data_IF_341589218112
#
_entry.id   IF_341589218112
#
_cell.length_a   1.000
_cell.length_b   1.000
_cell.length_c   1.000
_cell.angle_alpha   90.00
_cell.angle_beta   90.00
_cell.angle_gamma   90.00
#
_symmetry.space_group_name_H-M   'P 1'
#
loop_
_entity.id
_entity.type
_entity.pdbx_description
1 polymer ?
#
# COMPACT_ATOMS: atom_id res chain seq x y z
N UNK A 1 -17.89 -31.56 2.65
CA UNK A 1 -16.82 -31.03 2.30
C UNK A 1 -17.15 -29.19 2.53
N UNK A 2 -18.07 -28.65 3.10
CA UNK A 2 -18.29 -27.22 3.04
C UNK A 2 -18.72 -26.53 4.69
N UNK A 3 -17.85 -27.15 5.32
CA UNK A 3 -18.14 -26.59 6.58
C UNK A 3 -16.67 -25.91 6.85
N UNK A 4 -15.52 -25.54 6.69
CA UNK A 4 -14.40 -25.01 6.35
C UNK A 4 -14.24 -23.89 5.70
N UNK A 5 -15.21 -23.35 4.91
CA UNK A 5 -15.38 -22.07 4.79
C UNK A 5 -16.03 -21.46 5.39
N UNK A 6 -17.47 -21.30 5.95
CA UNK A 6 -17.67 -20.68 6.64
C UNK A 6 -17.30 -20.20 8.00
N UNK A 7 -16.56 -21.45 8.17
CA UNK A 7 -16.19 -20.39 9.93
C UNK A 7 -14.72 -19.61 9.64
N UNK A 8 -14.10 -19.94 8.93
CA UNK A 8 -12.84 -18.88 8.45
C UNK A 8 -13.40 -17.78 8.11
N UNK A 9 -14.98 -17.24 7.33
CA UNK A 9 -15.48 -16.08 7.24
C UNK A 9 -15.68 -15.65 7.93
N UNK A 10 -16.15 -16.22 9.19
CA UNK A 10 -17.44 -15.81 9.98
C UNK A 10 -16.15 -14.98 11.26
N UNK A 11 -14.80 -16.12 11.78
CA UNK A 11 -13.99 -15.64 12.43
C UNK A 11 -13.21 -14.55 11.60
N UNK A 12 -13.35 -14.14 10.72
CA UNK A 12 -12.40 -13.23 9.71
C UNK A 12 -13.24 -11.90 10.48
N UNK A 13 -14.71 -12.10 10.17
CA UNK A 13 -15.50 -10.75 10.26
C UNK A 13 -15.78 -10.79 11.54
N UNK A 14 -15.85 -11.56 12.57
CA UNK A 14 -16.14 -11.25 14.20
C UNK A 14 -14.48 -10.47 14.61
N UNK A 15 -13.43 -10.74 14.23
CA UNK A 15 -12.18 -10.28 15.00
C UNK A 15 -12.33 -9.03 13.74
N UNK A 16 -12.43 -9.04 12.52
CA UNK A 16 -13.08 -7.66 11.93
C UNK A 16 -14.24 -6.56 12.90
N UNK A 17 -15.26 -6.74 13.25
CA UNK A 17 -16.37 -6.32 13.85
C UNK A 17 -15.62 -5.77 15.27
N UNK A 18 -14.92 -6.26 16.21
CA UNK A 18 -14.35 -6.41 17.41
C UNK A 18 -13.23 -5.31 16.96
N UNK A 19 -12.61 -5.17 16.03
CA UNK A 19 -11.67 -3.98 15.59
C UNK A 19 -11.87 -2.85 15.27
N UNK A 20 -13.13 -3.00 14.62
CA UNK A 20 -13.78 -1.64 14.04
C UNK A 20 -14.56 -0.67 15.13
N UNK A 21 -14.72 -1.40 16.57
CA UNK A 21 -15.40 -0.70 17.27
C UNK A 21 -14.56 -0.12 18.44
N UNK A 22 -13.03 -0.27 18.15
CA UNK A 22 -12.00 0.63 19.06
C UNK A 22 -11.54 1.82 17.76
N UNK A 23 -12.18 1.45 16.40
CA UNK A 23 -11.50 2.71 15.46
C UNK A 23 -12.78 3.22 15.21
N UNK A 24 -13.35 3.89 15.83
CA UNK A 24 -14.13 5.52 16.17
C UNK A 24 -13.04 6.40 14.86
N UNK A 25 -14.40 6.85 14.08
CA UNK A 25 -13.81 7.77 12.80
C UNK A 25 -13.26 8.85 13.73
N UNK A 26 -13.78 9.31 15.00
CA UNK A 26 -13.27 10.15 16.32
C UNK A 26 -11.97 10.42 16.71
N UNK A 27 -11.29 9.04 16.46
CA UNK A 27 -9.74 8.48 17.12
C UNK A 27 -9.10 8.94 15.75
N UNK A 28 -9.41 9.24 14.04
CA UNK A 28 -8.06 9.52 13.60
C UNK A 28 -7.43 11.06 13.59
N UNK A 29 -6.62 10.89 14.24
CA UNK A 29 -5.89 12.52 14.57
C UNK A 29 -5.88 12.92 13.35
N UNK A 30 -6.32 14.00 13.26
CA UNK A 30 -6.59 14.97 12.13
C UNK A 30 -7.56 15.34 10.96
N UNK A 31 -8.73 15.61 11.16
CA UNK A 31 -9.77 16.29 10.36
C UNK A 31 -8.91 17.48 9.52
N UNK A 32 -8.15 18.08 10.23
CA UNK A 32 -7.38 19.15 9.92
C UNK A 32 -6.10 18.95 8.94
N UNK A 33 -5.98 17.68 7.82
CA UNK A 33 -5.29 17.38 6.83
C UNK A 33 -6.38 17.33 5.61
N UNK A 34 -7.38 17.38 5.47
CA UNK A 34 -8.46 17.52 4.35
C UNK A 34 -8.78 15.95 3.95
N UNK A 35 -7.91 14.94 5.02
CA UNK A 35 -8.05 13.76 4.00
C UNK A 35 -9.67 13.29 3.52
N UNK A 36 -10.77 13.17 4.59
CA UNK A 36 -12.14 13.07 4.42
C UNK A 36 -12.59 13.83 3.39
N UNK A 37 -11.91 15.08 2.50
CA UNK A 37 -12.68 16.03 1.46
C UNK A 37 -12.02 15.55 0.35
N UNK A 38 -11.15 14.54 0.00
CA UNK A 38 -10.22 14.10 -0.89
C UNK A 38 -10.97 13.22 -1.60
N UNK A 39 -11.14 13.17 -3.13
CA UNK A 39 -11.87 12.61 -3.65
C UNK A 39 -11.73 11.22 -4.06
N UNK A 40 -10.24 10.56 -3.83
CA UNK A 40 -10.51 9.29 -3.11
C UNK A 40 -11.00 8.91 -2.24
N UNK A 41 -11.00 9.21 -1.07
CA UNK A 41 -12.11 8.91 0.08
C UNK A 41 -13.71 8.69 -0.40
N UNK A 42 -14.21 9.84 -1.15
CA UNK A 42 -15.41 10.06 -1.79
C UNK A 42 -16.17 9.02 -2.97
N UNK A 43 -14.86 8.57 -3.45
CA UNK A 43 -15.14 7.37 -4.32
C UNK A 43 -15.29 6.10 -3.64
N UNK A 44 -14.61 5.60 -2.30
CA UNK A 44 -14.70 4.59 -1.41
C UNK A 44 -16.24 3.96 -0.90
N UNK A 45 -16.60 2.78 -1.39
CA UNK A 45 -17.60 2.17 -0.80
C UNK A 45 -17.06 1.91 0.77
N UNK A 46 -17.96 2.05 1.71
CA UNK A 46 -18.32 2.02 3.07
C UNK A 46 -16.90 0.65 3.79
N UNK A 47 -17.29 -0.36 3.15
CA UNK A 47 -16.51 -1.34 3.72
C UNK A 47 -14.78 -0.93 3.49
N UNK A 48 -14.67 -0.62 2.20
CA UNK A 48 -12.99 0.10 1.70
C UNK A 48 -12.88 1.19 2.61
N UNK A 49 -13.67 2.20 3.04
CA UNK A 49 -13.18 3.25 3.83
C UNK A 49 -12.94 2.38 5.37
N UNK A 50 -13.73 1.16 6.13
CA UNK A 50 -13.24 1.14 7.40
C UNK A 50 -12.59 0.01 6.89
N UNK A 51 -11.87 -0.47 6.07
CA UNK A 51 -10.62 -1.29 5.98
C UNK A 51 -9.77 0.10 5.52
N UNK A 52 -9.46 0.48 4.91
CA UNK A 52 -8.35 2.38 4.65
C UNK A 52 -8.61 2.77 6.29
N UNK A 53 -9.24 2.78 7.27
CA UNK A 53 -8.92 3.42 8.48
C UNK A 53 -8.26 1.81 8.83
N UNK A 54 -9.08 0.84 9.31
CA UNK A 54 -8.40 -0.07 10.02
C UNK A 54 -6.44 -0.29 9.83
N UNK A 55 -6.32 -0.11 8.32
CA UNK A 55 -5.31 0.03 7.93
C UNK A 55 -4.56 0.92 8.78
N UNK A 56 -4.71 2.11 8.41
CA UNK A 56 -4.15 3.39 9.36
C UNK A 56 -3.84 3.11 10.73
N UNK A 57 -4.65 2.72 11.03
CA UNK A 57 -4.72 2.32 12.50
C UNK A 57 -3.63 1.27 12.81
N UNK A 58 -3.66 0.20 12.16
CA UNK A 58 -2.57 -0.82 12.24
C UNK A 58 -0.94 -0.40 11.97
N UNK A 59 -0.78 0.24 10.99
CA UNK A 59 0.22 0.64 10.56
C UNK A 59 0.65 2.08 11.35
N UNK A 60 0.17 2.79 12.22
CA UNK A 60 -0.02 3.53 13.27
C UNK A 60 0.57 2.72 14.86
N UNK A 61 0.03 1.56 14.63
CA UNK A 61 -0.15 0.87 16.09
C UNK A 61 1.82 -0.11 16.04
N UNK A 62 1.30 -0.86 14.54
CA UNK A 62 2.46 -2.10 14.80
C UNK A 62 3.36 -2.01 13.70
N UNK A 63 3.06 -0.38 12.56
CA UNK A 63 4.34 -0.53 11.62
C UNK A 63 4.09 -0.74 10.40
N UNK A 64 3.19 -1.86 10.22
CA UNK A 64 3.01 -2.97 8.88
C UNK A 64 1.88 -3.45 9.09
N UNK A 65 1.28 -3.49 7.78
CA UNK A 65 -0.17 -4.07 8.10
C UNK A 65 0.08 -5.00 6.37
N UNK A 66 -1.01 -6.00 6.58
CA UNK A 66 -0.91 -6.56 4.64
C UNK A 66 -2.66 -6.65 5.13
N UNK A 67 -2.35 -6.05 3.76
CA UNK A 67 -4.31 -5.80 3.20
C UNK A 67 -4.25 -7.63 2.34
N UNK A 68 -5.31 -8.51 3.05
CA UNK A 68 -5.79 -9.46 2.21
C UNK A 68 -6.98 -9.83 2.08
N UNK A 69 -7.45 -9.12 0.72
CA UNK A 69 -8.74 -9.17 0.34
C UNK A 69 -8.51 -9.93 -0.61
N UNK A 70 -10.18 -10.50 -1.29
CA UNK A 70 -10.78 -11.30 -2.63
C UNK A 70 -10.32 -10.57 -3.56
N UNK A 71 -9.84 -10.88 -4.78
CA UNK A 71 -9.85 -10.35 -6.31
C UNK A 71 -10.79 -9.34 -6.83
N UNK A 72 -10.71 -8.58 -6.74
CA UNK A 72 -11.81 -7.28 -7.61
C UNK A 72 -12.87 -6.68 -6.21
N UNK A 73 -12.08 -6.84 -4.80
CA UNK A 73 -12.52 -5.82 -4.28
C UNK A 73 -12.42 -4.24 -4.16
N UNK A 74 -11.65 -4.15 -4.87
CA UNK A 74 -11.07 -2.94 -4.98
C UNK A 74 -9.56 -2.13 -4.08
N UNK A 75 -8.87 -3.68 -3.74
CA UNK A 75 -7.70 -3.10 -3.24
C UNK A 75 -6.85 -1.92 -3.29
N UNK A 76 -6.65 -1.79 -4.34
CA UNK A 76 -5.57 -0.37 -4.99
C UNK A 76 -6.73 1.03 -4.71
N UNK A 77 -7.87 1.29 -4.67
CA UNK A 77 -8.26 2.25 -4.02
C UNK A 77 -8.53 2.18 -2.33
N UNK A 78 -8.07 1.53 -1.82
CA UNK A 78 -8.23 0.80 -0.41
C UNK A 78 -6.96 1.71 0.48
N UNK A 79 -6.27 1.20 -0.64
CA UNK A 79 -4.36 1.78 -0.96
C UNK A 79 -3.87 2.92 -1.16
N UNK A 80 -4.95 3.62 -2.35
CA UNK A 80 -5.27 5.22 -2.43
C UNK A 80 -5.31 5.76 -1.32
N UNK A 81 -6.27 5.35 -0.48
CA UNK A 81 -6.84 6.03 0.26
C UNK A 81 -6.02 6.08 1.74
N UNK A 82 -5.74 4.95 1.91
CA UNK A 82 -3.84 5.23 2.76
C UNK A 82 -2.89 5.93 2.29
N UNK A 83 -2.33 5.82 1.51
CA UNK A 83 -1.48 6.53 0.56
C UNK A 83 -1.60 8.29 0.99
N UNK A 84 -3.34 8.21 0.53
CA UNK A 84 -3.66 10.17 0.64
C UNK A 84 -3.64 10.43 2.36
N UNK A 85 -3.95 9.82 2.50
CA UNK A 85 -3.61 9.84 4.11
C UNK A 85 -2.33 10.25 5.35
N UNK A 86 -1.38 9.64 4.49
CA UNK A 86 0.23 9.64 4.89
C UNK A 86 0.75 10.94 3.72
N UNK A 87 0.18 11.26 2.72
CA UNK A 87 0.48 12.54 2.01
C UNK A 87 0.14 13.72 2.33
N UNK A 88 -1.29 13.52 2.88
CA UNK A 88 -1.70 15.10 3.75
C UNK A 88 -0.93 15.29 4.75
N UNK A 89 -0.60 14.26 5.09
CA UNK A 89 1.02 14.55 6.40
C UNK A 89 2.23 14.81 6.04
N UNK A 90 2.55 15.09 4.80
CA UNK A 90 3.71 15.62 4.19
C UNK A 90 4.97 14.13 4.46
N UNK A 91 3.93 13.18 3.97
CA UNK A 91 4.74 11.89 4.44
C UNK A 91 4.99 11.26 2.80
N UNK A 92 6.33 10.59 3.30
CA UNK A 92 7.06 10.06 1.33
C UNK A 92 6.54 8.84 1.13
N UNK A 93 5.92 8.27 0.32
CA UNK A 93 5.22 7.23 0.29
C UNK A 93 6.30 6.63 -1.47
N UNK A 94 6.31 4.88 -1.25
CA UNK A 94 6.78 4.43 -2.20
C UNK A 94 5.78 3.25 -2.36
N UNK A 95 5.61 2.80 -3.79
CA UNK A 95 4.73 1.92 -4.24
C UNK A 95 5.77 1.26 -4.87
N UNK A 96 6.14 -0.23 -4.62
CA UNK A 96 6.83 -1.49 -5.41
C UNK A 96 5.27 -2.01 -5.54
N UNK A 97 5.74 -2.54 -7.05
CA UNK A 97 4.75 -3.32 -7.88
C UNK A 97 5.52 -4.11 -8.93
N UNK A 98 5.30 -5.36 -9.55
CA UNK A 98 5.43 -5.91 -11.09
C UNK A 98 5.21 -4.55 -11.51
N UNK A 99 6.66 -4.69 -12.97
CA UNK A 99 6.61 -3.55 -13.56
C UNK A 99 5.35 -3.82 -14.93
N UNK A 100 4.59 -4.80 -15.03
CA UNK A 100 3.23 -4.55 -15.68
C UNK A 100 2.28 -4.22 -15.30
N UNK A 101 2.12 -4.13 -14.09
CA UNK A 101 1.28 -3.42 -13.27
C UNK A 101 1.39 -1.53 -13.00
N UNK A 102 3.18 -1.49 -13.36
CA UNK A 102 3.32 0.31 -12.74
C UNK A 102 2.23 1.21 -13.56
N UNK A 103 1.98 1.32 -15.08
CA UNK A 103 0.75 2.22 -15.59
C UNK A 103 -0.52 2.01 -14.95
N UNK A 104 -0.65 0.83 -14.06
CA UNK A 104 -2.12 1.01 -13.57
C UNK A 104 -1.80 2.01 -12.18
N UNK A 105 -0.54 1.67 -11.46
CA UNK A 105 -0.18 2.95 -10.33
C UNK A 105 -0.14 4.26 -10.83
N UNK A 106 1.04 4.92 -12.16
CA UNK A 106 0.92 5.99 -12.58
C UNK A 106 -0.27 7.03 -12.95
N UNK A 107 -1.10 5.87 -13.54
CA UNK A 107 -2.09 6.69 -14.16
C UNK A 107 -2.79 7.86 -13.02
N UNK A 108 -2.55 7.48 -11.70
CA UNK A 108 -3.41 8.28 -10.38
C UNK A 108 -2.49 8.90 -10.52
N UNK A 109 -1.05 9.54 -10.66
CA UNK A 109 -0.24 10.35 -10.25
C UNK A 109 -0.64 11.63 -11.02
N UNK A 110 -0.86 11.45 -12.78
CA UNK A 110 -0.81 12.34 -13.61
C UNK A 110 -1.77 13.30 -14.16
N UNK A 111 -1.88 14.13 -14.59
CA UNK A 111 -2.85 14.87 -15.22
C UNK A 111 -3.71 14.48 -16.41
N UNK A 112 -3.90 12.97 -16.61
CA UNK A 112 -4.52 12.24 -17.65
C UNK A 112 -5.83 12.96 -17.42
N UNK A 113 -5.98 12.64 -18.89
CA UNK A 113 -7.69 13.18 -19.27
C UNK A 113 -8.87 11.67 -18.41
N UNK A 114 -8.10 10.66 -18.35
CA UNK A 114 -8.94 9.41 -18.18
C UNK A 114 -8.20 9.34 -15.83
N UNK A 115 -7.69 10.08 -15.56
CA UNK A 115 -7.08 9.88 -14.11
C UNK A 115 -8.65 10.54 -13.27
N UNK A 116 -9.27 9.43 -12.91
CA UNK A 116 -10.77 9.97 -11.73
C UNK A 116 -10.53 10.99 -10.75
N UNK A 117 -8.90 10.58 -10.33
CA UNK A 117 -8.23 10.86 -8.80
C UNK A 117 -7.62 12.14 -9.11
N UNK A 118 -7.67 13.12 -10.42
CA UNK A 118 -6.79 13.76 -10.65
C UNK A 118 -6.60 15.16 -9.59
N UNK A 119 -7.81 15.00 -8.95
CA UNK A 119 -7.96 16.63 -7.80
C UNK A 119 -7.50 15.76 -6.87
N UNK A 120 -6.85 15.08 -6.52
CA UNK A 120 -6.17 14.32 -5.44
C UNK A 120 -4.71 14.73 -5.07
N UNK A 121 -4.20 15.09 -6.52
CA UNK A 121 -2.87 14.97 -6.94
C UNK A 121 -1.75 14.18 -6.09
N UNK A 122 -1.82 13.04 -6.39
CA UNK A 122 -0.97 11.96 -5.78
C UNK A 122 0.92 12.04 -6.12
N UNK A 123 1.62 11.67 -5.33
CA UNK A 123 2.90 12.33 -5.28
C UNK A 123 3.82 11.39 -5.20
N UNK A 124 2.86 9.74 -4.67
CA UNK A 124 3.58 8.65 -4.25
C UNK A 124 4.83 8.50 -5.43
N UNK A 125 5.88 7.59 -4.92
CA UNK A 125 6.88 6.94 -5.87
C UNK A 125 6.74 5.77 -6.34
N UNK A 126 6.58 4.90 -7.67
CA UNK A 126 6.55 3.88 -8.29
C UNK A 126 7.67 3.32 -8.48
N UNK A 127 8.11 2.00 -7.96
CA UNK A 127 9.88 1.24 -8.49
C UNK A 127 8.68 -0.15 -8.52
N UNK A 128 9.63 -0.62 -9.37
CA UNK A 128 9.40 -2.09 -9.59
C UNK A 128 9.88 -3.35 -8.27
N UNK A 129 9.59 -4.43 -8.19
CA UNK A 129 9.99 -5.64 -7.39
C UNK A 129 11.57 -5.71 -7.55
N UNK A 130 12.19 -5.78 -9.26
CA UNK A 130 13.01 -5.98 -9.95
C UNK A 130 14.12 -4.96 -9.29
N UNK A 131 13.81 -3.48 -8.61
CA UNK A 131 14.81 -2.35 -8.80
C UNK A 131 15.41 -2.72 -7.31
N UNK A 132 15.25 -3.22 -6.63
CA UNK A 132 15.21 -3.76 -4.99
C UNK A 132 16.61 -4.65 -4.74
N UNK A 133 16.81 -5.09 -6.26
CA UNK A 133 18.41 -6.02 -6.70
C UNK A 133 19.51 -4.70 -7.71
N UNK A 134 18.96 -3.79 -7.90
CA UNK A 134 19.50 -2.90 -8.58
C UNK A 134 20.18 -1.96 -8.00
N UNK A 135 21.58 -1.59 -8.34
CA UNK A 135 22.59 -1.01 -7.58
C UNK A 135 22.49 0.86 -8.27
N UNK A 136 22.20 0.82 -9.23
CA UNK A 136 22.13 2.27 -10.54
C UNK A 136 21.29 1.67 -11.35
N UNK A 137 21.18 3.01 -12.46
CA UNK A 137 20.59 3.12 -13.67
C UNK A 137 18.86 3.57 -13.27
N UNK A 138 18.21 4.05 -14.51
CA UNK A 138 16.86 4.79 -13.96
C UNK A 138 15.81 3.86 -13.90
N UNK A 139 14.90 4.22 -13.09
CA UNK A 139 13.73 3.54 -13.03
C UNK A 139 12.62 4.34 -13.04
N UNK A 140 11.32 4.17 -13.78
CA UNK A 140 10.34 4.99 -13.61
C UNK A 140 10.48 6.40 -13.69
N UNK A 141 11.47 6.82 -14.00
CA UNK A 141 11.83 8.40 -14.22
C UNK A 141 12.84 8.69 -12.96
N UNK A 142 13.09 7.95 -11.98
CA UNK A 142 13.74 7.88 -10.59
C UNK A 142 15.11 6.94 -11.00
N UNK A 143 15.98 8.09 -10.80
CA UNK A 143 17.63 7.48 -10.49
C UNK A 143 17.84 6.59 -9.76
N UNK A 144 17.99 5.40 -9.57
CA UNK A 144 18.26 3.93 -8.56
C UNK A 144 19.80 4.72 -8.06
N UNK A 145 20.39 5.07 -8.15
CA UNK A 145 22.11 5.02 -8.42
C UNK A 145 22.20 6.12 -6.61
N UNK A 146 21.25 7.40 -6.88
CA UNK A 146 20.75 8.52 -6.33
C UNK A 146 19.80 8.51 -4.90
N UNK A 147 18.99 7.27 -5.03
CA UNK A 147 17.94 6.80 -4.55
C UNK A 147 18.53 6.73 -2.86
N UNK A 148 18.26 7.40 -1.68
CA UNK A 148 17.72 6.96 -0.85
C UNK A 148 16.90 6.15 -0.22
N UNK A 149 16.70 4.66 -0.14
CA UNK A 149 15.65 3.79 0.14
C UNK A 149 15.13 4.67 1.75
N UNK A 150 15.69 5.22 2.26
CA UNK A 150 15.19 5.71 3.75
C UNK A 150 14.65 7.02 4.07
N UNK A 151 14.46 7.43 3.10
CA UNK A 151 13.72 8.10 3.03
C UNK A 151 11.74 8.68 2.76
N UNK A 152 11.75 7.21 2.36
CA UNK A 152 10.01 7.08 2.61
C UNK A 152 9.74 6.12 3.74
N UNK A 153 8.51 7.12 3.98
CA UNK A 153 7.62 7.04 5.60
C UNK A 153 7.03 6.00 5.87
N UNK A 154 6.41 5.27 3.98
CA UNK A 154 5.33 4.55 3.83
C UNK A 154 6.03 3.82 2.29
N UNK A 155 6.03 2.27 2.79
CA UNK A 155 6.39 1.62 1.38
C UNK A 155 5.24 0.49 1.41
N UNK A 156 4.91 0.80 0.11
CA UNK A 156 3.40 0.03 -0.25
C UNK A 156 3.77 -1.05 -1.34
N UNK A 157 3.41 -2.11 -1.10
CA UNK A 157 3.87 -3.61 -2.11
C UNK A 157 2.50 -4.19 -2.61
N UNK A 158 2.69 -3.92 -3.47
CA UNK A 158 1.21 -4.92 -4.44
C UNK A 158 1.83 -6.19 -5.10
N UNK A 159 1.67 -6.80 -4.87
CA UNK A 159 1.44 -8.62 -5.48
C UNK A 159 3.21 -8.80 -4.80
N UNK A 160 2.42 -8.88 -3.40
CA UNK A 160 3.84 -8.87 -2.36
C UNK A 160 4.41 -10.51 -2.39
N UNK A 161 3.40 -11.47 -3.39
CA UNK A 161 3.26 -13.11 -2.88
C UNK A 161 4.50 -13.10 -3.61
N UNK A 162 4.82 -12.80 -4.46
CA UNK A 162 6.36 -12.77 -5.35
C UNK A 162 7.67 -12.56 -4.50
N UNK A 163 7.78 -11.88 -3.36
CA UNK A 163 8.31 -11.80 -2.42
C UNK A 163 8.51 -13.61 -1.28
N UNK A 164 7.57 -14.58 -1.52
CA UNK A 164 7.42 -15.44 -0.59
C UNK A 164 8.47 -16.85 -1.09
N UNK A 165 8.76 -16.74 -2.20
CA UNK A 165 9.83 -17.78 -2.37
C UNK A 165 11.25 -17.71 -2.34
N UNK A 166 11.51 -17.15 -1.28
CA UNK A 166 13.13 -16.40 -0.89
C UNK A 166 13.88 -18.47 -0.95
N UNK A 167 13.38 -19.42 -1.07
CA UNK A 167 14.21 -20.64 -0.99
C UNK A 167 14.77 -21.72 -1.82
N UNK A 168 14.17 -21.76 -3.01
CA UNK A 168 14.64 -22.57 -3.78
C UNK A 168 14.93 -22.26 -5.55
N UNK A 169 15.30 -20.73 -5.77
CA UNK A 169 15.84 -21.12 -7.26
C UNK A 169 16.80 -19.49 -7.12
N UNK A 170 18.16 -20.13 -7.33
CA UNK A 170 18.95 -19.06 -7.64
C UNK A 170 19.24 -18.16 -6.53
N UNK A 171 19.99 -18.42 -5.95
CA UNK A 171 19.94 -18.21 -4.65
C UNK A 171 19.75 -16.18 -3.78
N UNK A 172 21.10 -15.85 -4.85
CA UNK A 172 21.73 -14.83 -4.33
C UNK A 172 21.07 -13.26 -5.20
N UNK A 173 20.14 -13.23 -5.82
CA UNK A 173 19.77 -12.51 -6.43
C UNK A 173 18.11 -11.95 -5.64
N UNK A 174 17.18 -13.02 -5.04
CA UNK A 174 16.16 -13.08 -4.38
C UNK A 174 16.32 -12.78 -2.72
N UNK A 175 17.45 -13.01 -2.48
CA UNK A 175 17.72 -13.30 -1.02
C UNK A 175 18.10 -11.77 -0.42
N UNK A 176 18.66 -11.35 -1.96
CA UNK A 176 19.00 -9.46 -1.65
C UNK A 176 17.86 -9.05 -1.86
N UNK A 177 17.29 -8.97 -2.87
CA UNK A 177 15.46 -8.30 -2.83
C UNK A 177 15.11 -8.37 -1.40
N UNK A 178 14.87 -9.54 -1.03
CA UNK A 178 14.22 -9.70 0.70
C UNK A 178 14.86 -9.09 1.34
N UNK A 179 16.47 -9.11 1.86
CA UNK A 179 16.98 -8.32 2.71
C UNK A 179 17.03 -7.21 2.17
N UNK A 180 17.02 -6.18 1.35
CA UNK A 180 16.72 -4.97 0.63
C UNK A 180 15.64 -4.30 1.47
N UNK A 181 14.45 -5.27 0.67
CA UNK A 181 13.28 -4.69 1.83
C UNK A 181 13.06 -4.45 3.48
N UNK A 182 13.74 -5.54 3.99
CA UNK A 182 13.58 -5.63 5.41
C UNK A 182 14.39 -4.35 6.24
N UNK A 183 15.88 -3.88 5.08
CA UNK A 183 16.34 -2.75 5.52
C UNK A 183 15.43 -1.82 5.30
N UNK A 184 14.94 -1.20 4.40
CA UNK A 184 13.83 -0.12 3.89
C UNK A 184 12.69 -0.20 5.34
N UNK A 185 12.37 -1.01 5.61
CA UNK A 185 11.17 -1.71 6.44
C UNK A 185 11.35 -1.48 7.88
N UNK A 186 12.75 -0.68 8.41
CA UNK A 186 12.94 -0.99 9.68
C UNK A 186 14.12 0.40 9.77
N UNK A 187 13.97 1.44 8.68
CA UNK A 187 14.80 2.40 9.36
C UNK A 187 13.63 3.49 9.42
#
# INVERSE_FOLDING_TARGET
GLVGSEMCIRDSYNIFSEFLEDVSEDNLPNEATGFKQSKIWNMLYDFQRDAALAIIHKLEQYNGCILADSVGLGKTFTALAVIKYYENRNKSVLVLCPKKLAANWNIYKGNYVNNPLVEDRFRYDVLYHTDLSRSGGTSNGIDLAALNWGNFDLVVIDESHNFRNGSNTSTDEKENRYTKLMTVSYT
#
